data_IF_430798612200
#
_entry.id   IF_430798612200
#
_cell.length_a   1.000
_cell.length_b   1.000
_cell.length_c   1.000
_cell.angle_alpha   90.00
_cell.angle_beta   90.00
_cell.angle_gamma   90.00
#
_symmetry.space_group_name_H-M   'P 1'
#
loop_
_entity.id
_entity.type
_entity.pdbx_description
1 polymer ?
#
# COMPACT_ATOMS: atom_id res chain seq x y z
N UNK A 1 -5.54 16.55 5.17
CA UNK A 1 -5.61 16.81 3.66
C UNK A 1 -6.65 17.56 3.17
N UNK A 2 -6.47 17.87 1.67
CA UNK A 2 -7.08 18.61 0.76
C UNK A 2 -8.07 17.88 -0.11
N UNK A 3 -8.71 18.21 -0.91
CA UNK A 3 -9.67 17.86 -1.87
C UNK A 3 -9.12 17.81 -2.91
N UNK A 4 -8.24 16.83 -3.40
CA UNK A 4 -7.48 16.36 -4.65
C UNK A 4 -6.49 15.79 -4.10
N UNK A 5 -5.68 15.37 -2.90
CA UNK A 5 -4.52 14.59 -2.87
C UNK A 5 -4.50 13.08 -2.72
N UNK A 6 -5.81 12.70 -3.09
CA UNK A 6 -5.81 11.32 -3.39
C UNK A 6 -6.16 11.25 -4.91
N UNK A 7 -4.76 10.95 -5.59
CA UNK A 7 -4.67 11.39 -6.90
C UNK A 7 -4.13 9.53 -7.69
N UNK A 8 -3.91 8.91 -6.91
CA UNK A 8 -3.81 7.78 -7.17
C UNK A 8 -4.53 6.63 -6.93
N UNK A 9 -4.55 5.16 -7.52
CA UNK A 9 -5.25 4.04 -7.85
C UNK A 9 -4.56 3.54 -6.60
N UNK A 10 -5.24 2.47 -5.50
CA UNK A 10 -4.48 2.18 -4.80
C UNK A 10 -5.03 0.62 -4.80
N UNK A 11 -4.52 -0.59 -5.69
CA UNK A 11 -5.02 -1.79 -5.51
C UNK A 11 -4.12 -2.66 -4.03
N UNK A 12 -5.40 -3.32 -3.19
CA UNK A 12 -4.42 -3.64 -2.56
C UNK A 12 -5.38 -5.64 -2.24
N UNK A 13 -3.58 -6.04 -2.25
CA UNK A 13 -4.01 -7.81 -2.40
C UNK A 13 -3.23 -8.06 -1.14
N UNK A 14 -3.69 -9.46 -0.52
CA UNK A 14 -3.30 -9.95 0.50
C UNK A 14 -2.67 -11.65 0.25
N UNK A 15 -1.90 -12.22 0.59
CA UNK A 15 -1.22 -13.49 0.00
C UNK A 15 -2.33 -14.60 0.81
N UNK A 16 -2.81 -15.36 -0.60
CA UNK A 16 -3.50 -16.42 0.20
C UNK A 16 -3.37 -17.69 -1.00
N UNK A 17 -3.20 -18.94 0.34
CA UNK A 17 -3.08 -20.12 -0.94
C UNK A 17 -4.40 -20.98 -0.93
N UNK A 18 -3.83 -20.88 -2.69
CA UNK A 18 -4.83 -21.27 -3.22
C UNK A 18 -4.56 -22.77 -3.82
N UNK A 19 -5.78 -23.89 -3.75
CA UNK A 19 -5.62 -24.89 -4.32
C UNK A 19 -5.12 -24.67 -5.96
N UNK A 20 -4.57 -25.83 -6.48
CA UNK A 20 -3.90 -25.98 -8.20
C UNK A 20 -5.32 -27.06 -8.38
N UNK A 21 -5.60 -27.17 -9.53
CA UNK A 21 -6.14 -28.38 -10.63
C UNK A 21 -5.85 -29.68 -10.14
N UNK A 22 -4.04 -29.55 -10.22
CA UNK A 22 -3.41 -30.79 -9.94
C UNK A 22 -3.34 -31.62 -8.44
N UNK A 23 -4.07 -30.74 -7.36
CA UNK A 23 -4.01 -31.13 -5.98
C UNK A 23 -3.06 -30.82 -4.83
N UNK A 24 -1.91 -29.48 -6.02
CA UNK A 24 -0.94 -28.69 -4.79
C UNK A 24 -1.65 -27.77 -4.42
N UNK A 25 -0.53 -26.92 -3.62
CA UNK A 25 -1.08 -25.29 -3.35
C UNK A 25 -0.06 -24.14 -3.10
N UNK A 26 -0.52 -22.89 -3.93
CA UNK A 26 0.61 -22.44 -4.28
C UNK A 26 -0.20 -20.77 -3.12
N UNK A 27 1.08 -20.37 -2.95
CA UNK A 27 0.63 -18.61 -2.50
C UNK A 27 0.25 -17.77 -3.59
N UNK A 28 -0.49 -17.26 -3.42
CA UNK A 28 -1.19 -15.93 -4.46
C UNK A 28 -1.35 -14.51 -4.04
N UNK A 29 -1.15 -13.41 -4.47
CA UNK A 29 -2.02 -12.34 -4.39
C UNK A 29 -3.30 -12.60 -4.62
N UNK A 30 -3.95 -12.19 -3.69
CA UNK A 30 -5.52 -11.90 -3.87
C UNK A 30 -5.86 -10.87 -3.66
N UNK A 31 -6.23 -10.29 -5.09
CA UNK A 31 -6.97 -8.45 -4.86
C UNK A 31 -8.21 -8.64 -3.92
N UNK A 32 -8.09 -7.28 -3.11
CA UNK A 32 -9.42 -7.61 -2.00
C UNK A 32 -10.17 -6.30 -2.19
N UNK A 33 -9.91 -5.15 -2.78
CA UNK A 33 -10.09 -3.89 -3.07
C UNK A 33 -9.36 -3.45 -4.22
N UNK A 34 -10.27 -1.85 -4.45
CA UNK A 34 -9.04 -0.87 -5.15
C UNK A 34 -9.85 0.29 -4.23
N UNK A 35 -9.04 1.45 -4.08
CA UNK A 35 -9.54 2.70 -3.47
C UNK A 35 -8.68 3.75 -4.03
N UNK A 36 -8.60 5.13 -4.04
CA UNK A 36 -8.01 6.25 -3.96
C UNK A 36 -7.21 6.56 -2.90
N UNK A 37 -6.42 6.93 -3.21
CA UNK A 37 -4.79 7.05 -1.87
C UNK A 37 -4.17 8.08 -2.57
N UNK A 38 -3.31 8.56 -1.93
CA UNK A 38 -2.53 9.92 -1.98
C UNK A 38 -1.11 9.07 -1.54
N UNK A 39 0.20 9.60 -2.15
CA UNK A 39 1.55 8.96 -1.81
C UNK A 39 2.49 9.94 -1.81
N UNK A 40 2.78 9.90 -0.52
CA UNK A 40 3.79 11.11 0.00
C UNK A 40 5.18 10.65 -0.09
N UNK A 41 5.97 10.83 -0.93
CA UNK A 41 7.23 10.62 -1.03
C UNK A 41 8.39 11.16 0.09
N UNK A 42 9.09 10.05 0.58
CA UNK A 42 9.87 10.62 1.86
C UNK A 42 11.03 10.57 0.88
N UNK A 43 11.76 12.18 1.75
CA UNK A 43 12.99 13.05 0.70
C UNK A 43 13.99 13.35 2.41
N UNK A 44 15.36 12.59 2.12
CA UNK A 44 16.34 13.42 2.54
C UNK A 44 16.20 13.49 4.67
N UNK A 45 15.31 12.03 5.13
CA UNK A 45 16.34 11.39 6.19
C UNK A 45 17.40 10.30 6.01
N UNK A 46 18.00 10.63 7.33
CA UNK A 46 18.97 9.26 7.09
C UNK A 46 18.76 8.21 6.53
N UNK A 47 17.58 7.43 7.60
CA UNK A 47 16.77 6.13 7.21
C UNK A 47 16.20 6.14 5.75
N UNK A 48 16.05 7.20 5.39
CA UNK A 48 15.47 7.28 3.55
C UNK A 48 16.88 6.57 2.67
N UNK A 49 18.09 7.66 2.99
CA UNK A 49 19.46 7.43 2.47
C UNK A 49 19.60 6.42 2.63
N UNK A 50 19.80 5.57 3.63
CA UNK A 50 19.88 4.51 4.00
C UNK A 50 19.00 3.52 3.06
N UNK A 51 17.87 3.60 3.17
CA UNK A 51 17.00 2.28 2.29
C UNK A 51 17.23 2.78 1.11
N UNK A 52 17.57 3.63 0.16
CA UNK A 52 18.08 3.89 -1.19
C UNK A 52 18.97 3.44 -1.47
N UNK A 53 20.18 3.21 -0.88
CA UNK A 53 21.61 2.49 -0.98
C UNK A 53 20.88 1.01 -0.70
N UNK A 54 19.92 0.38 0.00
CA UNK A 54 19.10 -0.86 -0.23
C UNK A 54 18.27 -0.97 -1.85
N UNK A 55 18.48 0.13 -2.51
CA UNK A 55 17.12 0.13 -3.73
C UNK A 55 15.92 -0.07 -3.15
N UNK A 56 15.62 0.54 -2.09
CA UNK A 56 14.06 0.46 -1.42
C UNK A 56 13.95 1.87 -1.37
N UNK A 57 12.67 2.55 -1.99
CA UNK A 57 11.97 3.54 -1.77
C UNK A 57 10.63 3.13 -1.06
N UNK A 58 10.82 3.95 0.08
CA UNK A 58 9.68 3.88 1.06
C UNK A 58 9.01 5.77 0.85
N UNK A 59 7.96 4.97 1.23
CA UNK A 59 6.56 6.13 0.72
C UNK A 59 5.22 5.93 1.93
N UNK A 60 5.04 7.06 1.89
CA UNK A 60 3.93 7.00 3.13
C UNK A 60 2.44 7.31 1.65
N UNK A 61 1.75 6.02 2.42
CA UNK A 61 0.41 5.88 1.50
C UNK A 61 -0.70 6.59 2.77
N UNK A 62 -1.64 7.25 1.66
CA UNK A 62 -2.30 7.57 3.09
C UNK A 62 -4.04 7.46 2.21
N UNK A 63 -4.99 7.13 2.67
CA UNK A 63 -6.47 6.28 2.05
C UNK A 63 -7.60 6.61 3.11
N UNK A 64 -8.79 6.97 2.66
CA UNK A 64 -9.67 7.01 3.47
C UNK A 64 -9.88 5.97 4.26
N UNK A 65 -10.55 6.36 5.54
CA UNK A 65 -11.16 5.27 6.67
C UNK A 65 -12.66 4.56 5.72
N UNK A 66 -12.07 3.08 5.37
CA UNK A 66 -13.49 2.44 5.22
C UNK A 66 -13.83 1.52 5.96
N UNK A 67 -14.49 0.66 5.91
CA UNK A 67 -14.90 -1.08 6.65
C UNK A 67 -13.94 -2.16 5.63
N UNK A 68 -13.31 -1.96 5.15
CA UNK A 68 -12.58 -2.69 3.94
C UNK A 68 -10.84 -2.26 4.14
N UNK A 69 -10.61 -1.12 4.27
CA UNK A 69 -9.35 -0.39 5.02
C UNK A 69 -8.67 -0.72 6.24
N UNK A 70 -9.93 -0.88 6.82
CA UNK A 70 -9.59 -1.05 8.27
C UNK A 70 -8.66 -3.13 8.49
N UNK A 71 -9.21 -3.66 7.54
CA UNK A 71 -8.50 -5.05 7.67
C UNK A 71 -7.70 -4.94 7.44
N UNK A 72 -7.03 -4.18 6.14
CA UNK A 72 -5.29 -4.15 5.90
C UNK A 72 -4.62 -4.44 7.23
N UNK A 73 -3.45 -5.27 6.98
CA UNK A 73 -2.52 -5.43 7.87
C UNK A 73 -0.91 -5.50 7.14
N UNK A 74 0.30 -5.26 7.88
CA UNK A 74 1.27 -5.34 7.43
C UNK A 74 1.38 -6.52 6.67
N UNK A 75 1.31 -7.45 6.23
CA UNK A 75 1.56 -8.64 5.42
C UNK A 75 0.82 -8.52 3.93
N UNK A 76 -0.31 -6.94 4.03
CA UNK A 76 -0.61 -7.29 2.42
C UNK A 76 0.36 -6.41 1.50
N UNK A 77 0.14 -6.05 0.15
CA UNK A 77 1.09 -5.55 -0.96
C UNK A 77 -0.20 -4.60 -1.28
N UNK A 78 0.26 -3.40 -2.00
CA UNK A 78 -0.55 -2.47 -2.38
C UNK A 78 0.09 -2.51 -3.68
N UNK A 79 -0.46 -2.28 -5.07
CA UNK A 79 -0.01 -1.77 -6.71
C UNK A 79 -0.61 0.02 -6.34
N UNK A 80 0.05 0.48 -6.93
CA UNK A 80 -0.33 1.80 -6.91
C UNK A 80 -0.05 2.69 -8.26
N UNK A 81 -1.27 2.94 -8.68
CA UNK A 81 -1.14 3.11 -10.27
C UNK A 81 -1.29 5.18 -10.18
N UNK A 82 -0.37 5.71 -10.77
CA UNK A 82 -0.34 7.02 -10.81
C UNK A 82 -1.16 7.66 -11.79
N UNK A 83 -1.84 9.02 -11.39
CA UNK A 83 -2.13 9.66 -12.96
C UNK A 83 -1.67 9.34 -14.24
N UNK A 84 -0.59 9.04 -14.61
CA UNK A 84 0.10 8.91 -15.41
C UNK A 84 0.01 7.22 -16.58
N UNK A 85 -0.60 6.63 -15.53
CA UNK A 85 -0.98 5.38 -15.40
C UNK A 85 0.40 4.50 -15.18
N UNK A 86 1.31 4.64 -14.91
CA UNK A 86 2.55 3.90 -14.42
C UNK A 86 1.67 2.96 -12.75
N UNK A 87 2.46 1.99 -13.05
CA UNK A 87 2.16 0.77 -11.88
C UNK A 87 3.54 0.45 -11.25
N UNK A 88 3.32 0.43 -9.95
CA UNK A 88 4.17 0.31 -8.74
C UNK A 88 3.62 -0.62 -7.82
N UNK A 89 4.79 -1.71 -7.21
CA UNK A 89 3.57 -2.76 -6.11
C UNK A 89 4.49 -2.48 -4.97
N UNK A 90 4.17 -2.14 -4.17
CA UNK A 90 4.75 -2.04 -2.32
C UNK A 90 3.98 -2.66 -1.73
N UNK A 91 5.30 -3.46 -0.56
CA UNK A 91 5.31 -4.48 0.44
C UNK A 91 4.77 -3.21 1.44
N UNK A 92 3.85 -3.41 2.22
CA UNK A 92 2.96 -2.75 4.02
C UNK A 92 3.97 -3.02 4.56
N UNK A 93 4.55 -2.08 5.15
CA UNK A 93 5.65 -2.18 6.71
C UNK A 93 4.98 -1.97 8.19
N UNK A 94 3.75 -1.34 7.97
CA UNK A 94 3.12 -1.11 9.30
C UNK A 94 1.95 -1.29 9.05
N UNK A 95 0.85 -1.41 10.06
CA UNK A 95 -0.67 -1.31 10.29
C UNK A 95 -0.84 -0.10 9.89
N UNK A 96 -1.97 0.06 9.04
CA UNK A 96 -2.37 1.11 9.01
C UNK A 96 -3.00 2.39 9.85
N UNK A 97 -2.58 3.29 10.48
CA UNK A 97 -2.88 4.00 11.47
C UNK A 97 -4.00 4.79 11.29
N UNK A 98 -4.39 5.74 12.06
CA UNK A 98 -5.79 6.26 12.17
C UNK A 98 -5.24 7.97 12.10
N UNK A 99 -5.33 9.30 10.93
CA UNK A 99 -5.06 10.01 11.45
C UNK A 99 -6.29 11.32 11.28
N UNK A 100 -6.15 12.25 11.46
CA UNK A 100 -7.30 13.32 11.08
C UNK A 100 -9.18 12.89 11.53
N UNK A 101 -8.90 12.63 13.22
CA UNK A 101 -9.54 12.18 14.09
C UNK A 101 -10.28 10.84 13.44
N UNK A 102 -9.80 9.99 12.52
CA UNK A 102 -9.89 8.85 11.94
C UNK A 102 -10.68 9.34 10.96
N UNK A 103 -10.98 10.58 10.05
CA UNK A 103 -11.37 10.21 8.34
C UNK A 103 -10.21 9.42 7.42
N UNK A 104 -8.99 9.21 8.21
CA UNK A 104 -8.03 8.37 6.71
C UNK A 104 -7.14 7.88 7.45
N UNK A 105 -6.36 6.95 6.58
CA UNK A 105 -5.78 5.86 7.51
C UNK A 105 -4.54 6.33 6.34
N UNK A 106 -2.89 6.32 7.56
CA UNK A 106 -2.02 5.94 7.01
C UNK A 106 -1.00 4.90 7.13
N UNK A 107 0.05 4.49 6.22
CA UNK A 107 0.61 3.40 6.50
C UNK A 107 2.51 3.55 5.71
N UNK A 108 3.91 3.06 6.46
CA UNK A 108 4.47 2.99 5.14
C UNK A 108 4.39 1.99 4.51
N UNK A 109 4.65 2.44 3.07
CA UNK A 109 4.93 0.93 1.89
C UNK A 109 6.55 1.50 1.56
N UNK A 110 7.00 0.19 1.08
CA UNK A 110 8.26 0.05 0.19
C UNK A 110 8.32 -1.04 -0.62
N UNK A 111 9.29 -0.77 -2.04
CA UNK A 111 9.57 -1.09 -3.01
C UNK A 111 10.16 -0.68 -3.98
#
# INVERSE_FOLDING_TARGET
MRAGDLDSRATFSRRERVETDMGGTLDQWVTQFVVWAAVKHLRGGEAVMQARLASRNPVILTIRNSTQARRITSEWQVELRDRTGIRKVYELREDPRPIERGAYLEMLVEG
#
